data_IF_591433583085
#
_entry.id   IF_591433583085
#
_cell.length_a   1.000
_cell.length_b   1.000
_cell.length_c   1.000
_cell.angle_alpha   90.00
_cell.angle_beta   90.00
_cell.angle_gamma   90.00
#
_symmetry.space_group_name_H-M   'P 1'
#
loop_
_entity.id
_entity.type
_entity.pdbx_description
1 polymer ?
#
# COMPACT_ATOMS: atom_id res chain seq x y z
N UNK A 1 0.86 -4.20 2.05
CA UNK A 1 -0.19 -3.61 2.45
C UNK A 1 -1.94 -4.93 2.78
N UNK A 2 -3.10 -4.69 3.14
CA UNK A 2 -3.80 -5.70 3.48
C UNK A 2 -4.44 -6.26 1.93
N UNK A 3 -4.84 -7.37 1.48
CA UNK A 3 -5.64 -8.14 0.75
C UNK A 3 -7.04 -6.84 0.11
N UNK A 4 -7.39 -6.25 1.88
CA UNK A 4 -8.54 -5.84 1.04
C UNK A 4 -8.62 -4.41 0.74
N UNK A 5 -7.22 -3.69 0.69
CA UNK A 5 -6.85 -2.46 0.17
C UNK A 5 -6.48 -3.08 -1.02
N UNK A 6 -5.87 -3.75 -1.36
CA UNK A 6 -5.41 -4.34 -2.74
C UNK A 6 -6.60 -4.62 -3.96
N UNK A 7 -8.02 -5.20 -2.98
CA UNK A 7 -9.00 -5.01 -3.53
C UNK A 7 -10.03 -3.84 -4.10
N UNK A 8 -9.80 -3.05 -2.80
CA UNK A 8 -10.46 -1.50 -3.13
C UNK A 8 -9.54 -0.83 -4.19
N UNK A 9 -8.52 -0.70 -4.53
CA UNK A 9 -7.46 -0.60 -5.04
C UNK A 9 -7.55 -0.69 -6.52
N UNK A 10 -7.82 -1.92 -6.89
CA UNK A 10 -8.18 -2.77 -8.06
C UNK A 10 -9.63 -2.30 -8.80
N UNK A 11 -10.67 -2.46 -7.60
CA UNK A 11 -11.78 -1.82 -7.75
C UNK A 11 -11.92 -0.47 -8.59
N UNK A 12 -11.39 0.56 -7.90
CA UNK A 12 -11.03 1.94 -8.17
C UNK A 12 -10.44 2.14 -9.73
N UNK A 13 -9.43 0.94 -9.76
CA UNK A 13 -8.98 1.10 -11.73
C UNK A 13 -7.85 1.83 -11.64
N UNK A 14 -7.45 2.32 -10.60
CA UNK A 14 -5.71 2.41 -10.36
C UNK A 14 -4.71 1.75 -11.19
N UNK A 15 -3.37 2.87 -11.42
CA UNK A 15 -2.81 2.56 -12.57
C UNK A 15 -1.29 2.49 -12.25
N UNK A 16 -0.57 1.71 -12.60
CA UNK A 16 1.23 2.01 -12.13
C UNK A 16 1.23 1.21 -11.05
N UNK A 17 0.62 0.27 -10.79
CA UNK A 17 0.92 -0.76 -9.53
C UNK A 17 0.33 -1.98 -9.74
N UNK A 18 1.51 -2.70 -9.38
CA UNK A 18 1.25 -4.29 -9.15
C UNK A 18 1.58 -4.82 -8.00
N UNK A 19 1.06 -6.27 -7.65
CA UNK A 19 0.83 -6.70 -6.21
C UNK A 19 1.75 -7.91 -6.29
N UNK A 20 2.12 -8.53 -5.44
CA UNK A 20 2.74 -9.78 -5.20
C UNK A 20 2.11 -10.49 -3.68
N UNK A 21 2.83 -11.69 -3.89
CA UNK A 21 2.39 -12.64 -2.72
C UNK A 21 3.65 -11.76 -1.58
N UNK A 22 3.24 -11.61 -0.20
CA UNK A 22 4.13 -11.45 0.81
C UNK A 22 4.26 -12.49 1.51
N UNK A 23 5.63 -13.17 2.22
CA UNK A 23 5.97 -14.03 3.22
C UNK A 23 5.45 -12.93 4.53
N UNK A 24 5.07 -13.65 5.62
CA UNK A 24 4.69 -12.60 6.78
C UNK A 24 5.37 -13.63 7.64
N UNK A 25 6.14 -13.23 8.61
CA UNK A 25 7.16 -14.07 9.95
C UNK A 25 6.53 -12.93 10.64
N UNK A 26 6.36 -13.61 12.20
CA UNK A 26 5.89 -13.18 13.28
C UNK A 26 6.90 -13.51 14.05
N UNK A 27 7.39 -12.19 15.09
CA UNK A 27 8.42 -12.50 16.00
C UNK A 27 8.18 -13.53 17.22
N UNK A 28 9.07 -13.94 17.56
CA UNK A 28 8.55 -15.20 19.18
C UNK A 28 8.17 -14.59 19.88
N UNK A 29 8.38 -13.17 20.23
CA UNK A 29 7.31 -12.61 21.58
C UNK A 29 6.04 -12.90 21.00
N UNK A 30 5.53 -12.04 19.80
CA UNK A 30 4.47 -11.98 19.29
C UNK A 30 3.50 -12.99 19.39
N UNK A 31 4.20 -14.58 19.02
CA UNK A 31 3.77 -15.54 19.08
C UNK A 31 3.37 -16.31 20.32
N UNK A 32 3.97 -15.82 21.44
CA UNK A 32 3.92 -16.21 22.63
C UNK A 32 2.73 -15.35 23.26
N UNK A 33 2.95 -13.92 22.93
CA UNK A 33 1.60 -12.75 23.68
C UNK A 33 0.34 -13.41 22.50
N UNK A 34 0.81 -13.92 21.60
CA UNK A 34 -1.02 -14.35 20.48
C UNK A 34 -0.62 -15.52 20.11
N UNK A 35 -1.69 -16.45 20.79
CA UNK A 35 -1.28 -17.84 20.73
C UNK A 35 -2.13 -18.45 19.44
N UNK A 36 -2.83 -17.54 18.92
CA UNK A 36 -3.97 -17.16 17.78
C UNK A 36 -3.61 -16.01 16.87
N UNK A 37 -2.94 -16.46 15.75
CA UNK A 37 -2.44 -15.35 14.90
C UNK A 37 -4.00 -15.05 13.66
N UNK A 38 -4.84 -15.98 13.80
CA UNK A 38 -6.03 -16.12 12.83
C UNK A 38 -6.78 -14.36 12.37
N UNK A 39 -6.46 -13.65 13.21
CA UNK A 39 -7.16 -12.29 13.57
C UNK A 39 -6.30 -11.38 12.78
N UNK A 40 -5.24 -11.31 11.87
CA UNK A 40 -3.98 -10.70 11.29
C UNK A 40 -4.62 -11.03 9.57
N UNK A 41 -4.89 -10.15 9.04
CA UNK A 41 -5.39 -9.93 7.74
C UNK A 41 -3.91 -10.50 7.39
N UNK A 42 -4.67 -11.07 6.04
CA UNK A 42 -3.34 -11.55 4.69
C UNK A 42 -3.17 -10.37 4.38
N UNK A 43 -1.55 -10.32 3.99
CA UNK A 43 -0.41 -8.35 3.67
C UNK A 43 -0.33 -9.81 2.07
N UNK A 44 0.03 -8.25 1.04
CA UNK A 44 -0.07 -8.70 -0.37
C UNK A 44 1.50 -7.03 -0.06
N UNK A 45 2.53 -7.27 -1.49
CA UNK A 45 3.25 -6.33 -1.64
C UNK A 45 2.43 -5.13 -2.76
N UNK A 46 2.39 -4.38 -2.45
CA UNK A 46 1.88 -3.24 -3.43
C UNK A 46 3.53 -2.83 -4.20
N UNK A 47 3.71 -3.00 -5.20
CA UNK A 47 4.87 -2.27 -5.87
C UNK A 47 4.82 -1.46 -7.19
N UNK A 48 4.98 -0.08 -7.54
CA UNK A 48 4.94 0.78 -7.55
C UNK A 48 5.72 0.43 -8.64
N UNK A 49 5.29 0.58 -10.13
CA UNK A 49 5.47 0.54 -11.60
C UNK A 49 5.38 1.18 -12.59
N UNK A 50 4.53 2.17 -12.20
CA UNK A 50 4.41 3.24 -13.40
C UNK A 50 4.91 4.87 -12.79
N UNK A 51 4.73 5.49 -13.72
CA UNK A 51 5.45 6.55 -14.17
C UNK A 51 4.96 8.42 -12.98
N UNK A 52 6.01 8.21 -11.98
CA UNK A 52 5.15 9.77 -11.72
C UNK A 52 4.78 10.99 -12.55
N UNK A 53 3.85 11.64 -12.10
CA UNK A 53 2.47 12.41 -12.71
C UNK A 53 2.15 12.02 -14.25
N UNK A 54 2.03 10.80 -14.46
CA UNK A 54 1.06 10.33 -15.47
C UNK A 54 0.25 9.15 -15.17
N UNK A 55 0.68 7.82 -14.08
CA UNK A 55 0.22 7.07 -13.23
C UNK A 55 -0.12 7.63 -11.53
N UNK A 56 -1.39 6.42 -11.33
CA UNK A 56 -2.04 7.09 -9.65
C UNK A 56 -1.09 6.69 -8.94
N UNK A 57 -0.26 5.64 -9.34
CA UNK A 57 0.95 5.40 -8.61
C UNK A 57 2.34 5.42 -9.35
N UNK A 58 3.40 6.10 -8.96
CA UNK A 58 4.64 6.18 -9.65
C UNK A 58 5.81 6.42 -8.38
N UNK A 59 7.03 6.14 -8.60
CA UNK A 59 8.32 6.52 -7.74
C UNK A 59 9.49 7.46 -8.41
N UNK A 60 9.96 8.39 -7.31
CA UNK A 60 10.58 9.31 -7.94
C UNK A 60 11.99 9.42 -7.08
N UNK A 61 13.26 9.21 -7.27
CA UNK A 61 14.19 8.54 -6.72
C UNK A 61 14.07 6.90 -6.33
N UNK A 62 14.95 6.66 -5.13
CA UNK A 62 14.51 4.94 -5.43
C UNK A 62 13.83 4.91 -3.79
N UNK A 63 12.83 6.08 -3.30
CA UNK A 63 12.27 5.92 -1.83
C UNK A 63 10.76 6.93 -1.86
N UNK A 64 10.98 7.93 -2.95
CA UNK A 64 9.31 8.65 -2.38
C UNK A 64 8.30 8.08 -3.39
N UNK A 65 7.14 7.50 -2.65
CA UNK A 65 5.88 6.98 -3.90
C UNK A 65 5.51 8.73 -4.05
N UNK A 66 5.06 8.39 -4.90
CA UNK A 66 4.22 9.73 -5.94
C UNK A 66 2.44 9.01 -6.26
N UNK A 67 1.56 10.24 -5.32
CA UNK A 67 0.47 9.54 -5.65
C UNK A 67 -0.74 10.59 -6.18
N UNK A 68 -1.59 10.27 -7.23
CA UNK A 68 -2.21 10.69 -7.52
C UNK A 68 -3.26 11.37 -6.81
N UNK A 69 -3.97 12.74 -6.99
CA UNK A 69 -5.21 13.04 -5.86
C UNK A 69 -6.36 11.65 -5.67
N UNK A 70 -6.84 10.99 -7.06
CA UNK A 70 -7.60 10.21 -6.51
C UNK A 70 -7.27 8.92 -5.49
N UNK A 71 -5.93 8.36 -5.53
CA UNK A 71 -5.11 7.69 -4.88
C UNK A 71 -4.99 7.96 -3.51
N UNK A 72 -4.87 9.47 -3.22
CA UNK A 72 -4.38 10.02 -2.05
C UNK A 72 -5.90 9.54 -1.07
N UNK A 73 -6.73 10.14 -1.99
CA UNK A 73 -8.44 9.72 -1.12
C UNK A 73 -8.59 8.40 -1.21
N UNK A 74 -8.03 7.70 -1.88
CA UNK A 74 -8.86 6.20 -1.89
C UNK A 74 -7.60 5.64 -0.32
N UNK A 75 -6.65 6.14 -0.12
CA UNK A 75 -5.54 5.72 0.73
C UNK A 75 -5.91 6.63 2.12
N UNK A 76 -6.69 7.79 2.35
CA UNK A 76 -7.19 8.31 3.27
C UNK A 76 -8.35 7.71 3.70
N UNK A 77 -9.28 6.88 2.69
CA UNK A 77 -10.45 6.22 3.35
C UNK A 77 -9.98 4.83 3.88
N UNK A 78 -9.04 4.46 3.50
CA UNK A 78 -8.60 2.96 3.94
C UNK A 78 -7.73 2.77 5.17
N UNK A 79 -7.32 4.24 5.53
CA UNK A 79 -6.82 4.27 6.61
C UNK A 79 -5.21 4.83 6.49
N UNK A 80 -4.22 4.85 5.74
CA UNK A 80 -3.25 5.52 5.75
C UNK A 80 -3.26 6.79 6.13
N UNK A 81 -3.87 7.22 7.08
CA UNK A 81 -3.80 8.95 7.78
C UNK A 81 -2.43 8.83 8.15
N UNK A 82 -1.25 8.12 8.33
CA UNK A 82 -0.14 8.14 9.34
C UNK A 82 1.21 8.76 8.34
N UNK A 83 0.69 8.85 6.80
CA UNK A 83 1.99 8.95 6.17
C UNK A 83 2.22 10.63 5.97
N UNK A 84 2.86 11.20 6.27
CA UNK A 84 3.07 13.06 5.51
C UNK A 84 3.26 12.57 3.76
N UNK A 85 2.27 13.77 3.26
CA UNK A 85 1.71 14.02 1.96
C UNK A 85 2.12 15.25 2.16
N UNK A 86 3.20 15.56 0.65
CA UNK A 86 3.61 16.60 -0.13
C UNK A 86 3.07 16.80 -1.07
N UNK A 87 2.96 18.20 -1.88
CA UNK A 87 2.42 18.02 -3.01
C UNK A 87 3.67 18.01 -4.54
N UNK A 88 3.51 17.16 -4.96
CA UNK A 88 4.50 17.04 -5.84
C UNK A 88 5.03 17.94 -7.35
N UNK A 89 5.92 18.27 -7.52
CA UNK A 89 6.40 18.96 -8.51
C UNK A 89 7.40 18.54 -9.58
N UNK A 90 7.00 17.67 -10.38
CA UNK A 90 7.78 17.29 -11.68
C UNK A 90 8.95 18.19 -12.02
#
# INVERSE_FOLDING_TARGET
>A
MTEQAQHEIRKAGLSGAVFDDMEVSLSGMFEQLHSDSNWLPRFVWLKPEGVADKDDFGTVQPTTLVLSERAVDLFTRLGFNHAEIEPYVP
#
